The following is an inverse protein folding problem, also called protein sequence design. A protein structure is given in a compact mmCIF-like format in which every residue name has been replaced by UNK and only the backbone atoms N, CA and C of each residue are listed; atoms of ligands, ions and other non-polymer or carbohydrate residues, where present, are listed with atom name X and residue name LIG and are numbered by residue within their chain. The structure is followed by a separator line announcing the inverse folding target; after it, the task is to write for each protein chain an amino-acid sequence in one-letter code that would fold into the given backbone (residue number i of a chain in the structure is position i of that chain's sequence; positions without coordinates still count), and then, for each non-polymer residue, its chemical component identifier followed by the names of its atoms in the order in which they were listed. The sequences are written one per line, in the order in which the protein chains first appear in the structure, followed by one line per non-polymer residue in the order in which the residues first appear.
data_IF_318478722721
#
_entry.id   IF_318478722721
#
_cell.length_a   1.000
_cell.length_b   1.000
_cell.length_c   1.000
_cell.angle_alpha   90.00
_cell.angle_beta   90.00
_cell.angle_gamma   90.00
#
_symmetry.space_group_name_H-M   'P 1'
#
loop_
_entity.id
_entity.type
_entity.pdbx_description
1 polymer ?
#
# COMPACT_ATOMS: atom_id res chain seq x y z
N UNK A 1 -18.93 -1.26 -14.86
CA UNK A 1 -18.31 -0.66 -15.71
C UNK A 1 -16.97 -1.59 -15.58
N UNK A 2 -16.78 -2.60 -17.10
CA UNK A 2 -15.37 -3.04 -17.61
C UNK A 2 -13.91 -2.13 -17.00
N UNK A 3 -13.45 -1.78 -16.14
CA UNK A 3 -12.44 -1.58 -15.91
C UNK A 3 -11.14 -2.13 -16.35
N UNK A 4 -10.72 -2.16 -17.67
CA UNK A 4 -8.97 -2.35 -17.96
C UNK A 4 -9.26 -3.79 -18.50
N UNK A 5 -10.90 -4.33 -18.71
CA UNK A 5 -11.18 -5.75 -19.45
C UNK A 5 -10.92 -7.08 -18.03
N UNK A 6 -11.22 -6.59 -17.01
CA UNK A 6 -11.31 -7.55 -15.97
C UNK A 6 -12.43 -7.71 -15.91
N UNK A 7 -12.43 -9.26 -16.30
CA UNK A 7 -13.78 -9.88 -15.72
C UNK A 7 -13.90 -10.59 -14.51
N UNK A 8 -15.03 -10.48 -14.07
CA UNK A 8 -15.41 -11.96 -12.77
C UNK A 8 -16.13 -12.98 -13.26
N UNK A 9 -15.20 -14.10 -13.09
CA UNK A 9 -15.73 -15.20 -13.41
C UNK A 9 -16.77 -15.84 -12.24
N UNK A 10 -17.12 -15.25 -11.70
CA UNK A 10 -18.75 -15.39 -11.30
C UNK A 10 -18.20 -16.92 -10.09
N UNK A 11 -17.11 -17.04 -9.76
CA UNK A 11 -16.56 -18.34 -8.53
C UNK A 11 -16.27 -16.99 -7.86
N UNK A 12 -16.03 -17.48 -6.35
CA UNK A 12 -16.05 -16.63 -5.15
C UNK A 12 -14.67 -17.33 -4.45
N UNK A 13 -13.88 -16.74 -4.18
CA UNK A 13 -12.54 -17.15 -3.02
C UNK A 13 -12.87 -16.81 -1.42
N UNK A 14 -12.92 -17.76 -1.02
CA UNK A 14 -13.15 -17.87 0.54
C UNK A 14 -11.99 -17.44 1.60
N UNK A 15 -12.33 -16.08 1.79
CA UNK A 15 -10.67 -15.24 2.51
C UNK A 15 -11.21 -15.32 4.37
N UNK A 16 -10.85 -16.44 5.06
CA UNK A 16 -10.74 -16.25 6.20
C UNK A 16 -9.77 -15.79 7.46
N UNK A 17 -9.89 -14.66 7.86
CA UNK A 17 -9.32 -13.54 8.45
C UNK A 17 -9.40 -14.08 9.95
N UNK A 18 -8.26 -14.26 11.01
CA UNK A 18 -8.41 -14.79 12.20
C UNK A 18 -9.11 -13.13 13.14
N UNK A 19 -10.03 -13.42 13.98
CA UNK A 19 -10.68 -11.88 14.19
C UNK A 19 -11.87 -11.34 13.74
N UNK A 20 -11.92 -11.55 12.42
CA UNK A 20 -13.04 -11.01 11.78
C UNK A 20 -14.55 -12.09 12.11
N UNK A 21 -15.53 -11.38 12.06
CA UNK A 21 -16.61 -12.15 12.78
C UNK A 21 -17.20 -13.03 11.78
N UNK A 22 -16.80 -13.17 10.24
CA UNK A 22 -17.35 -13.91 9.10
C UNK A 22 -16.00 -13.55 7.89
N UNK A 23 -15.80 -14.49 7.23
CA UNK A 23 -15.49 -14.43 6.12
C UNK A 23 -15.69 -13.70 5.13
N UNK A 24 -14.83 -13.54 4.35
CA UNK A 24 -14.98 -12.45 2.96
C UNK A 24 -15.19 -12.96 2.35
N UNK A 25 -15.90 -13.33 1.40
CA UNK A 25 -16.30 -14.00 -0.48
C UNK A 25 -15.47 -12.89 -1.66
N UNK A 26 -14.31 -13.07 -1.80
CA UNK A 26 -14.05 -12.47 -2.97
C UNK A 26 -14.25 -12.88 -4.43
N UNK A 27 -13.94 -11.64 -5.63
CA UNK A 27 -14.35 -12.36 -6.68
C UNK A 27 -12.76 -12.73 -7.55
N UNK A 28 -12.90 -13.81 -8.00
CA UNK A 28 -11.88 -14.33 -9.13
C UNK A 28 -11.81 -13.36 -10.24
N UNK A 29 -11.43 -12.69 -10.03
CA UNK A 29 -11.28 -12.15 -12.21
C UNK A 29 -10.12 -12.07 -12.89
N UNK A 30 -10.48 -12.34 -13.86
CA UNK A 30 -9.31 -12.05 -14.76
C UNK A 30 -9.09 -10.69 -15.74
N UNK A 31 -7.71 -10.87 -15.74
CA UNK A 31 -6.97 -9.39 -16.16
C UNK A 31 -6.18 -9.57 -17.61
N UNK A 32 -6.00 -8.60 -18.50
CA UNK A 32 -5.41 -9.02 -19.37
C UNK A 32 -3.80 -9.14 -19.41
N UNK A 33 -2.96 -9.78 -20.13
CA UNK A 33 -1.41 -9.91 -19.18
C UNK A 33 -0.81 -10.59 -20.27
N UNK A 34 -0.51 -9.82 -21.39
CA UNK A 34 0.63 -10.03 -21.62
C UNK A 34 0.14 -10.96 -23.56
N UNK A 35 -1.36 -10.53 -23.68
CA UNK A 35 -1.77 -11.78 -24.65
C UNK A 35 -2.47 -12.52 -23.91
N UNK A 36 -2.18 -12.93 -22.65
CA UNK A 36 -3.18 -13.92 -22.02
C UNK A 36 -3.91 -13.51 -20.93
N UNK A 37 -4.45 -14.41 -20.30
CA UNK A 37 -5.50 -13.89 -19.03
C UNK A 37 -4.59 -14.13 -17.56
N UNK A 38 -4.74 -13.40 -16.58
CA UNK A 38 -4.19 -13.87 -15.49
C UNK A 38 -5.18 -13.60 -14.53
N UNK A 39 -5.57 -14.96 -13.89
CA UNK A 39 -6.96 -15.16 -13.02
C UNK A 39 -6.26 -14.58 -11.60
N UNK A 40 -6.37 -13.40 -10.77
CA UNK A 40 -6.39 -13.21 -9.48
C UNK A 40 -7.76 -13.27 -8.89
N UNK A 41 -7.77 -12.97 -7.40
CA UNK A 41 -8.43 -12.52 -6.72
C UNK A 41 -7.96 -11.40 -5.61
N UNK A 42 -9.46 -11.10 -6.32
CA UNK A 42 -9.68 -8.81 -6.38
C UNK A 42 -10.12 -8.76 -4.37
N UNK A 43 -9.34 -8.37 -4.06
CA UNK A 43 -9.82 -7.13 -3.08
C UNK A 43 -9.74 -5.99 -3.12
N UNK A 44 -10.69 -5.46 -2.52
CA UNK A 44 -11.40 -3.94 -2.84
C UNK A 44 -11.73 -3.63 -1.66
N UNK A 45 -11.55 -2.80 -1.15
CA UNK A 45 -12.04 -2.50 0.12
C UNK A 45 -12.81 -0.37 0.16
N UNK A 46 -12.54 -0.56 -1.13
CA UNK A 46 -13.25 1.02 -1.45
C UNK A 46 -14.39 0.89 -0.68
N UNK A 47 -14.69 1.83 -0.27
CA UNK A 47 -16.29 2.39 0.29
C UNK A 47 -16.68 1.51 1.55
N UNK A 48 -16.06 0.10 2.03
CA UNK A 48 -16.53 -0.74 2.86
C UNK A 48 -16.05 -0.13 4.36
N UNK A 49 -17.14 0.65 4.92
CA UNK A 49 -16.50 1.14 6.28
C UNK A 49 -16.39 0.67 7.04
N UNK A 50 -17.05 -0.39 7.38
CA UNK A 50 -17.37 -1.36 8.79
C UNK A 50 -16.24 -2.60 8.61
N UNK A 51 -15.84 -2.88 7.30
CA UNK A 51 -15.09 -3.81 6.77
C UNK A 51 -13.06 -2.83 7.42
N UNK A 52 -13.44 -2.34 6.65
CA UNK A 52 -11.75 -1.38 6.43
C UNK A 52 -11.56 -0.96 8.29
N UNK A 53 -12.72 -0.57 9.26
CA UNK A 53 -12.76 -0.22 10.50
C UNK A 53 -11.92 -1.89 11.32
N UNK A 54 -12.56 -2.86 10.60
CA UNK A 54 -12.67 -4.00 11.41
C UNK A 54 -11.15 -4.51 11.13
N UNK A 55 -10.84 -4.39 9.89
CA UNK A 55 -9.12 -4.94 9.89
C UNK A 55 -8.51 -3.95 10.24
N UNK A 56 -8.51 -2.72 10.41
CA UNK A 56 -8.15 -1.35 10.93
C UNK A 56 -7.58 -1.89 11.99
N UNK A 57 -9.03 -2.25 13.26
CA UNK A 57 -7.96 -2.91 14.34
C UNK A 57 -7.06 -4.16 14.29
N UNK A 58 -7.42 -5.00 13.48
CA UNK A 58 -6.63 -6.21 13.82
C UNK A 58 -5.56 -5.75 12.74
N UNK A 59 -4.79 -5.16 11.79
CA UNK A 59 -4.01 -4.45 11.64
C UNK A 59 -2.73 -3.58 12.53
N UNK A 60 -3.89 -2.76 13.46
CA UNK A 60 -3.09 -1.46 14.60
C UNK A 60 -2.46 -2.48 15.59
N UNK A 61 -3.69 -3.66 15.82
CA UNK A 61 -2.56 -4.88 16.57
C UNK A 61 -1.33 -5.54 16.39
N UNK A 62 -1.17 -5.94 14.98
CA UNK A 62 0.05 -6.46 14.45
C UNK A 62 0.79 -5.55 14.54
N UNK A 63 0.38 -3.88 14.21
CA UNK A 63 1.58 -3.15 14.46
C UNK A 63 2.09 -2.72 15.93
N UNK A 64 1.36 -2.72 16.67
CA UNK A 64 1.50 -2.16 17.87
C UNK A 64 2.57 -3.78 18.92
N UNK A 65 2.36 -5.15 18.35
CA UNK A 65 3.06 -6.36 18.34
C UNK A 65 4.90 -6.58 17.81
N UNK A 66 4.17 -5.86 16.33
CA UNK A 66 5.66 -5.75 15.51
C UNK A 66 6.70 -4.05 15.82
N UNK A 67 6.42 -3.18 16.21
CA UNK A 67 6.46 -1.79 16.50
C UNK A 67 5.97 -1.36 17.92
N UNK A 68 6.77 -1.50 19.02
CA UNK A 68 5.89 -1.57 20.40
C UNK A 68 5.98 0.11 20.43
N UNK A 69 7.08 0.55 20.25
CA UNK A 69 7.20 2.05 20.04
C UNK A 69 6.70 2.84 19.17
N UNK A 70 5.75 3.48 18.69
CA UNK A 70 5.39 4.07 17.29
C UNK A 70 5.88 5.32 17.57
N UNK A 71 6.68 6.37 18.33
CA UNK A 71 6.95 7.68 18.76
C UNK A 71 8.16 7.53 17.57
N UNK A 72 7.95 9.07 17.04
CA UNK A 72 9.11 9.34 15.57
C UNK A 72 8.94 8.21 14.11
N UNK A 73 7.78 7.96 14.65
CA UNK A 73 7.70 6.42 13.10
C UNK A 73 6.35 7.47 12.18
N UNK A 74 6.25 7.64 10.89
CA UNK A 74 5.63 8.00 9.97
C UNK A 74 4.81 6.78 9.48
N UNK A 75 3.85 6.97 9.55
CA UNK A 75 2.40 6.09 8.35
C UNK A 75 2.74 7.02 6.88
N UNK A 76 3.15 5.79 5.93
CA UNK A 76 2.51 5.88 4.40
C UNK A 76 1.80 5.29 4.03
N UNK A 77 1.50 5.47 2.98
CA UNK A 77 0.00 4.55 1.77
C UNK A 77 0.00 5.09 1.01
N UNK A 78 0.16 4.69 0.11
CA UNK A 78 -0.46 4.39 -2.20
C UNK A 78 -1.66 4.55 -2.48
N UNK A 79 -2.11 5.88 -2.95
CA UNK A 79 -3.37 6.07 -3.90
C UNK A 79 -3.69 4.35 -4.74
N UNK A 80 -4.76 4.31 -4.31
CA UNK A 80 -6.16 4.55 -3.79
C UNK A 80 -6.86 3.41 -2.54
N UNK A 81 -6.38 2.00 -3.08
CA UNK A 81 -7.49 0.85 -2.42
C UNK A 81 -7.46 1.16 -0.64
N UNK A 82 -5.67 1.30 -0.14
CA UNK A 82 -5.56 1.07 0.81
C UNK A 82 -5.97 2.51 1.50
N UNK A 83 -6.42 3.79 0.95
CA UNK A 83 -6.13 4.62 2.02
C UNK A 83 -7.66 4.63 3.16
N UNK A 84 -8.59 3.96 3.00
CA UNK A 84 -9.74 3.76 4.06
C UNK A 84 -9.16 3.40 5.33
N UNK A 85 -8.13 1.98 4.27
CA UNK A 85 -7.97 0.95 5.44
C UNK A 85 -6.63 1.71 6.94
N UNK A 86 -5.91 2.51 5.84
CA UNK A 86 -4.66 2.90 6.52
C UNK A 86 -5.07 4.33 7.41
N UNK A 87 -6.42 4.87 7.37
CA UNK A 87 -6.99 5.85 7.58
C UNK A 87 -7.84 5.25 9.28
N UNK A 88 -8.54 4.12 8.82
CA UNK A 88 -8.93 2.95 10.14
C UNK A 88 -7.44 2.63 10.98
N UNK A 89 -6.41 2.20 10.40
CA UNK A 89 -5.48 2.06 11.14
C UNK A 89 -4.35 3.00 12.08
N UNK A 90 -4.61 4.24 11.16
CA UNK A 90 -4.13 5.92 12.24
C UNK A 90 -5.03 5.81 13.21
N UNK A 91 -6.45 5.54 13.17
CA UNK A 91 -7.59 6.57 14.10
C UNK A 91 -7.40 4.73 15.18
N UNK A 92 -7.09 3.95 15.16
CA UNK A 92 -6.84 2.81 16.24
C UNK A 92 -5.80 3.25 16.84
N UNK A 93 -4.77 3.68 15.70
CA UNK A 93 -3.40 3.79 16.76
C UNK A 93 -3.09 5.08 17.64
N UNK A 94 -3.94 6.15 16.84
CA UNK A 94 -4.38 7.32 17.65
C UNK A 94 -2.66 8.20 16.75
N UNK A 95 -3.01 7.97 15.38
CA UNK A 95 -1.71 8.41 14.63
C UNK A 95 -2.93 9.61 13.79
N UNK A 96 -2.39 11.26 13.94
CA UNK A 96 -3.21 12.18 13.37
C UNK A 96 -2.88 12.66 12.18
N UNK A 97 -1.51 11.92 11.31
CA UNK A 97 -1.76 12.14 9.81
C UNK A 97 -0.99 10.77 9.42
N UNK A 98 -1.16 10.86 8.39
CA UNK A 98 -0.14 10.01 7.07
C UNK A 98 0.30 10.38 6.40
N UNK A 99 1.40 10.13 5.85
CA UNK A 99 1.46 10.64 4.48
C UNK A 99 1.23 9.48 3.33
N UNK A 100 0.93 9.91 1.75
CA UNK A 100 0.26 9.63 1.20
C UNK A 100 1.04 10.29 -0.32
N UNK A 101 1.38 8.93 -0.54
CA UNK A 101 1.78 8.59 -2.08
C UNK A 101 0.95 8.45 -3.33
N UNK A 102 0.97 9.54 -4.05
CA UNK A 102 -0.24 9.64 -5.38
C UNK A 102 0.19 8.96 -6.71
N UNK A 103 -0.59 8.28 -7.35
CA UNK A 103 -0.30 7.96 -8.72
C UNK A 103 -0.33 8.53 -9.99
N UNK A 104 -0.03 10.08 -9.78
CA UNK A 104 -0.22 11.09 -10.75
C UNK A 104 -0.20 12.21 -10.01
N UNK A 105 0.56 13.30 -10.43
CA UNK A 105 0.69 14.56 -10.13
C UNK A 105 -0.55 15.54 -10.62
N UNK A 106 -1.31 16.52 -9.27
CA UNK A 106 -2.76 16.70 -9.99
C UNK A 106 -2.74 18.20 -10.22
N UNK A 107 -3.34 18.65 -11.40
CA UNK A 107 -2.90 20.52 -11.83
C UNK A 107 -2.94 21.53 -10.49
N UNK A 108 -4.23 21.27 -9.66
CA UNK A 108 -4.30 22.46 -8.36
C UNK A 108 -3.53 22.30 -7.44
N UNK A 109 -2.32 20.54 -7.65
CA UNK A 109 -1.51 20.76 -6.21
C UNK A 109 0.09 21.72 -6.94
N UNK A 110 -0.20 21.57 -8.43
CA UNK A 110 0.80 22.64 -9.22
C UNK A 110 1.29 24.22 -9.08
N UNK A 111 -0.51 24.57 -9.01
CA UNK A 111 -0.54 25.51 -9.29
C UNK A 111 0.15 26.81 -8.13
N UNK A 112 0.46 26.42 -7.07
CA UNK A 112 0.88 27.26 -6.14
C UNK A 112 2.87 27.01 -5.27
N UNK A 113 3.58 26.39 -7.08
CA UNK A 113 4.74 26.00 -6.96
C UNK A 113 4.88 25.38 -5.16
N UNK A 114 4.47 24.75 -4.64
CA UNK A 114 4.95 24.19 -3.92
C UNK A 114 5.83 22.63 -3.95
N UNK A 115 7.03 22.27 -2.90
CA UNK A 115 7.41 21.12 -3.53
C UNK A 115 6.42 20.22 -3.64
N UNK A 116 7.41 19.25 -4.89
CA UNK A 116 6.42 18.12 -5.31
C UNK A 116 7.86 17.17 -5.62
N UNK A 117 7.81 16.26 -4.68
CA UNK A 117 8.80 14.94 -5.33
C UNK A 117 8.05 13.43 -6.02
N UNK A 118 8.82 13.66 -7.61
CA UNK A 118 7.91 12.48 -8.32
C UNK A 118 9.43 11.30 -8.37
N UNK A 119 9.04 10.46 -8.22
CA UNK A 119 9.81 8.90 -8.59
C UNK A 119 8.92 8.17 -9.85
N UNK A 120 9.69 7.53 -10.82
CA UNK A 120 9.38 6.82 -11.53
C UNK A 120 8.82 7.33 -13.07
N UNK A 121 9.51 6.31 -14.13
CA UNK A 121 9.05 6.81 -15.35
C UNK A 121 9.97 6.90 -16.21
N UNK A 122 11.24 7.19 -15.28
CA UNK A 122 12.55 7.70 -16.96
C UNK A 122 13.21 6.46 -16.52
N UNK A 123 13.12 5.54 -16.04
CA UNK A 123 14.15 4.43 -15.88
C UNK A 123 12.87 3.10 -16.64
N UNK A 124 13.42 2.53 -17.57
CA UNK A 124 12.74 1.88 -18.52
C UNK A 124 13.62 0.35 -17.98
N UNK A 125 12.83 0.08 -16.70
CA UNK A 125 13.31 -1.06 -16.17
C UNK A 125 11.67 -2.14 -15.39
N UNK A 126 11.23 -2.32 -16.25
CA UNK A 126 9.98 -3.61 -15.87
C UNK A 126 8.90 -2.71 -15.01
N UNK A 127 8.15 -2.03 -15.10
CA UNK A 127 6.56 -1.89 -13.44
C UNK A 127 6.90 -1.23 -13.08
N UNK A 128 7.54 -0.18 -12.74
CA UNK A 128 7.88 0.58 -11.83
C UNK A 128 6.86 1.70 -11.79
N UNK A 129 6.15 1.86 -11.06
CA UNK A 129 4.84 2.85 -11.07
C UNK A 129 4.76 4.49 -10.93
N UNK A 130 4.45 5.02 -11.17
CA UNK A 130 4.80 6.41 -10.93
C UNK A 130 3.99 6.93 -9.60
N UNK A 131 4.98 7.63 -8.56
CA UNK A 131 4.19 7.85 -7.47
C UNK A 131 4.76 9.19 -7.34
N UNK A 132 3.76 10.04 -6.77
CA UNK A 132 4.41 11.58 -6.24
C UNK A 132 3.69 11.98 -4.70
N UNK A 133 4.79 12.49 -3.99
CA UNK A 133 4.49 13.39 -2.95
C UNK A 133 4.24 14.48 -2.94
N UNK A 134 3.20 15.43 -2.29
CA UNK A 134 3.34 16.47 -1.83
C UNK A 134 4.14 17.11 -0.61
N UNK A 135 4.27 18.39 -0.71
CA UNK A 135 4.82 19.77 0.34
C UNK A 135 3.77 19.09 1.65
N UNK A 136 2.87 18.70 1.76
CA UNK A 136 2.42 18.26 3.12
C UNK A 136 3.08 16.65 3.66
N UNK A 137 2.90 16.16 2.74
CA UNK A 137 3.66 14.50 2.67
C UNK A 137 5.28 14.42 3.02
N UNK A 138 5.24 15.31 2.03
CA UNK A 138 7.29 15.59 2.18
C UNK A 138 7.71 15.74 3.60
N UNK A 139 6.73 16.94 4.35
CA UNK A 139 6.92 17.78 5.64
C UNK A 139 7.04 16.42 6.30
N UNK A 140 5.59 15.94 6.46
CA UNK A 140 5.54 14.68 7.32
C UNK A 140 6.47 14.05 7.44
N UNK A 141 6.95 12.97 6.34
CA UNK A 141 7.97 12.19 5.96
C UNK A 141 9.50 12.51 6.68
N UNK A 142 9.52 13.57 6.37
CA UNK A 142 10.98 14.62 6.88
C UNK A 142 10.97 14.79 8.68
N UNK A 143 9.84 14.54 8.89
CA UNK A 143 9.94 14.78 10.32
C UNK A 143 9.51 13.19 11.04
N UNK A 144 9.79 12.12 10.26
CA UNK A 144 10.27 10.98 10.59
C UNK A 144 11.53 10.79 11.47
N UNK A 145 11.53 10.27 12.34
CA UNK A 145 13.14 9.68 13.19
C UNK A 145 13.50 8.78 13.53
N UNK A 146 12.13 7.54 13.20
CA UNK A 146 12.26 6.63 13.46
C UNK A 146 11.72 5.73 12.38
N UNK A 147 11.98 6.12 11.31
CA UNK A 147 11.57 5.54 10.22
C UNK A 147 10.05 5.52 9.62
N UNK A 148 9.78 5.01 8.56
CA UNK A 148 7.93 4.78 8.12
C UNK A 148 7.62 3.87 8.66
N UNK A 149 6.38 3.44 8.87
CA UNK A 149 5.91 2.09 8.48
C UNK A 149 4.56 2.59 7.35
N UNK A 150 4.13 1.22 6.17
CA UNK A 150 3.96 0.92 4.84
C UNK A 150 2.38 0.39 5.65
N UNK A 151 1.38 0.64 4.74
CA UNK A 151 0.05 0.06 5.05
C UNK A 151 -0.40 0.04 3.75
N UNK A 152 -0.19 -1.27 3.37
CA UNK A 152 -1.14 -1.08 2.07
C UNK A 152 -2.73 -2.57 2.01
N UNK A 153 -3.49 -2.63 1.11
CA UNK A 153 -4.48 -3.65 1.12
C UNK A 153 -3.81 -4.87 0.52
N UNK A 154 -3.17 -4.95 -0.46
CA UNK A 154 -2.79 -6.26 -1.27
C UNK A 154 -1.21 -6.09 -1.51
N UNK A 155 -0.13 -7.14 -0.56
CA UNK A 155 1.22 -7.39 -0.91
C UNK A 155 0.94 -8.66 -2.31
N UNK A 156 1.22 -8.32 -3.90
CA UNK A 156 1.57 -9.45 -4.94
C UNK A 156 3.11 -9.03 -5.01
N UNK A 157 3.17 -8.66 -6.12
CA UNK A 157 4.70 -8.62 -7.08
C UNK A 157 6.00 -7.48 -5.63
N UNK A 158 5.10 -6.64 -5.69
CA UNK A 158 5.85 -5.55 -4.79
C UNK A 158 6.21 -4.58 -5.24
N UNK A 159 5.55 -3.97 -6.31
CA UNK A 159 5.99 -2.83 -6.90
C UNK A 159 5.73 -1.24 -6.70
N UNK A 160 4.58 -1.54 -6.17
CA UNK A 160 4.27 -0.74 -5.17
C UNK A 160 5.14 -0.37 -4.21
N UNK A 161 5.59 -0.96 -3.52
CA UNK A 161 6.52 -0.95 -2.16
C UNK A 161 7.67 -0.87 -2.24
N UNK A 162 7.90 -1.29 -3.37
CA UNK A 162 9.65 -0.61 -4.63
C UNK A 162 9.48 0.82 -4.64
N UNK A 163 8.63 0.87 -5.71
CA UNK A 163 8.41 2.22 -6.14
C UNK A 163 8.24 3.42 -4.67
N UNK A 164 7.60 3.09 -3.65
CA UNK A 164 7.62 3.58 -2.33
C UNK A 164 8.98 4.10 -2.24
N UNK A 165 9.83 3.01 -1.92
CA UNK A 165 11.10 2.88 -0.73
C UNK A 165 12.38 3.61 -1.97
N UNK A 166 11.98 3.61 -3.64
CA UNK A 166 12.58 4.30 -3.93
C UNK A 166 12.16 6.46 -3.88
N UNK A 167 11.06 6.47 -3.69
CA UNK A 167 10.61 7.42 -3.56
C UNK A 167 10.82 7.98 -1.90
N UNK A 168 11.24 7.11 -1.10
CA UNK A 168 11.72 7.58 0.22
C UNK A 168 13.49 7.74 0.17
N UNK A 169 14.02 6.88 -0.92
CA UNK A 169 15.40 7.52 -0.91
C UNK A 169 15.64 8.60 -1.47
N UNK A 170 15.19 8.78 -2.84
CA UNK A 170 15.26 10.61 -3.36
C UNK A 170 14.66 11.68 -2.30
N UNK A 171 13.71 11.28 -1.82
CA UNK A 171 13.35 12.14 -0.44
C UNK A 171 14.89 12.54 0.17
N UNK A 172 15.02 11.71 0.83
CA UNK A 172 15.97 11.80 1.56
C UNK A 172 17.59 12.28 0.77
N UNK A 173 17.82 12.17 -0.54
CA UNK A 173 19.16 12.60 -1.37
C UNK A 173 18.39 14.33 -1.09
N UNK A 174 17.29 14.49 -1.86
CA UNK A 174 17.56 15.94 -2.02
C UNK A 174 17.32 16.82 -0.69
N UNK A 175 17.07 16.58 0.27
CA UNK A 175 16.96 17.11 1.72
C UNK A 175 18.63 16.57 2.30
N UNK A 176 19.70 16.05 1.76
CA UNK A 176 20.58 15.54 2.24
C UNK A 176 20.71 15.17 3.70
N UNK A 177 19.76 14.34 3.88
CA UNK A 177 19.83 13.68 4.75
C UNK A 177 19.82 12.14 4.49
N UNK A 178 19.87 11.07 5.57
CA UNK A 178 20.53 9.72 5.22
C UNK A 178 18.32 9.05 5.42
N UNK A 179 18.39 7.76 4.41
CA UNK A 179 17.21 7.45 4.11
C UNK A 179 16.59 7.09 5.20
N UNK A 180 15.23 7.41 4.50
CA UNK A 180 14.15 6.67 6.01
C UNK A 180 14.04 4.96 5.81
N UNK A 181 14.52 4.84 6.79
CA UNK A 181 14.52 3.76 7.40
C UNK A 181 12.57 2.69 7.23
N UNK A 182 12.63 2.07 5.73
CA UNK A 182 11.28 1.09 6.41
C UNK A 182 10.79 0.25 7.29
N UNK A 183 10.17 0.39 8.19
CA UNK A 183 9.78 -0.51 9.69
C UNK A 183 9.44 -1.89 9.46
N UNK A 184 8.36 -1.91 8.72
CA UNK A 184 7.78 -2.76 8.31
C UNK A 184 6.65 -2.78 7.37
N UNK A 185 5.86 -3.48 6.22
CA UNK A 185 4.57 -2.91 5.92
C UNK A 185 3.53 -4.57 5.76
N UNK A 186 2.65 -3.41 6.49
CA UNK A 186 1.56 -4.18 6.88
C UNK A 186 0.11 -4.18 6.07
N UNK A 187 0.06 -5.32 5.70
CA UNK A 187 -1.45 -5.51 4.90
C UNK A 187 -2.68 -6.35 5.22
N UNK A 188 -3.58 -6.27 4.67
CA UNK A 188 -4.77 -7.74 4.85
C UNK A 188 -3.81 -8.84 4.15
N UNK A 189 -3.59 -8.87 2.75
CA UNK A 189 -3.43 -9.99 2.42
C UNK A 189 -2.04 -9.63 1.49
N UNK A 190 -1.42 -10.89 1.63
CA UNK A 190 -0.26 -10.98 0.55
C UNK A 190 -0.36 -12.24 -0.70
N UNK A 191 -0.28 -11.98 -1.92
CA UNK A 191 -0.23 -12.99 -2.83
C UNK A 191 0.93 -14.30 -2.48
N UNK A 192 1.29 -15.21 -2.60
CA UNK A 192 2.56 -15.77 -2.74
C UNK A 192 4.03 -15.12 -1.56
N UNK A 193 5.11 -15.00 -1.84
CA UNK A 193 6.32 -15.07 -1.13
C UNK A 193 6.77 -13.90 -1.82
N UNK A 194 6.41 -12.74 -1.77
CA UNK A 194 7.52 -11.48 -2.14
C UNK A 194 8.23 -10.85 -2.01
N UNK A 195 8.81 -11.71 -0.69
CA UNK A 195 10.02 -11.18 0.70
C UNK A 195 11.12 -10.76 0.18
N UNK A 196 11.62 -11.88 -0.72
CA UNK A 196 13.11 -11.67 -1.40
C UNK A 196 13.54 -10.40 -2.01
N UNK A 197 12.87 -9.36 -1.94
CA UNK A 197 13.10 -8.54 -3.02
C UNK A 197 12.47 -7.16 -2.23
N UNK A 198 11.90 -7.16 -1.35
CA UNK A 198 11.19 -6.10 -0.56
C UNK A 198 12.29 -5.01 0.65
N UNK A 199 12.09 -3.99 0.70
CA UNK A 199 12.78 -3.14 1.93
C UNK A 199 12.38 -3.33 3.20
N UNK A 200 11.87 -4.30 3.45
CA UNK A 200 11.14 -4.18 4.58
C UNK A 200 10.07 -5.98 4.92
N UNK A 201 10.53 -6.31 6.38
CA UNK A 201 9.36 -7.64 6.59
C UNK A 201 7.56 -6.60 6.21
N UNK A 202 7.40 -8.07 5.47
CA UNK A 202 5.84 -7.96 5.30
C UNK A 202 4.88 -8.62 6.54
N UNK A 203 4.03 -7.98 7.03
CA UNK A 203 3.30 -8.49 8.20
C UNK A 203 1.65 -8.29 7.54
N UNK A 204 0.79 -9.05 6.80
CA UNK A 204 0.02 -9.96 6.39
C UNK A 204 -1.33 -10.67 7.72
N UNK A 205 -2.34 -10.02 7.50
CA UNK A 205 -3.75 -10.91 8.13
C UNK A 205 -3.69 -11.95 7.63
N UNK A 206 -3.59 -12.29 6.08
CA UNK A 206 -4.41 -13.69 5.38
C UNK A 206 -2.95 -13.74 4.51
N UNK A 207 -3.17 -14.79 3.38
CA UNK A 207 -2.80 -14.96 2.16
C UNK A 207 -3.67 -15.06 1.28
N UNK A 208 -3.50 -14.64 0.20
CA UNK A 208 -4.61 -14.96 -1.23
C UNK A 208 -3.73 -16.01 -2.24
N UNK A 209 -4.30 -16.55 -2.91
CA UNK A 209 -3.39 -17.77 -3.67
C UNK A 209 -2.78 -16.96 -4.85
N UNK A 210 -1.90 -17.41 -5.25
CA UNK A 210 -0.83 -16.77 -6.39
C UNK A 210 -1.51 -16.48 -7.28
N UNK A 211 -1.73 -15.94 -8.54
CA UNK A 211 -2.24 -15.17 -9.93
C UNK A 211 -1.86 -16.66 -10.56
N UNK A 212 -3.03 -16.99 -11.72
CA UNK A 212 -2.84 -17.68 -12.30
C UNK A 212 -3.03 -17.17 -13.93
N UNK A 213 -1.94 -17.61 -14.38
CA UNK A 213 -1.45 -17.58 -15.77
C UNK A 213 -2.56 -18.56 -16.82
N UNK A 214 -3.90 -17.90 -17.39
CA UNK A 214 -4.23 -18.87 -18.70
C UNK A 214 -3.91 -18.85 -19.77
#
# INVERSE_FOLDING_TARGET
MDILGALESGEKYRLEIPGLPSPIDLPYVEIPEGGKRLRIVSLNLVGLTGLNRDLGKLLAARIRSAIPDLSGVVFLTAVEKALMLCQAVAAELGIEAVAVAYNRVKPHMQADRRPTLQVGSSSVTSGSKFLALYERDINLLLSATRGVVVVDDVVSTGGTLLALNDLLEELAERHGRDPLQMRGIFCVAREGDPQALLPAPVFSLASLPQPVLL
#
